data_IF_408640133500
#
_entry.id   IF_408640133500
#
_cell.length_a   1.000
_cell.length_b   1.000
_cell.length_c   1.000
_cell.angle_alpha   90.00
_cell.angle_beta   90.00
_cell.angle_gamma   90.00
#
_symmetry.space_group_name_H-M   'P 1'
#
loop_
_entity.id
_entity.type
_entity.pdbx_description
1 polymer ?
#
# COMPACT_ATOMS: atom_id res chain seq x y z
N UNK A 1 2.05 -7.05 6.21
CA UNK A 1 2.01 -5.76 6.95
C UNK A 1 0.92 -5.60 7.15
N UNK A 2 0.15 -4.26 8.05
CA UNK A 2 -0.79 -3.43 7.38
C UNK A 2 -0.33 -1.74 8.08
N UNK A 3 -1.00 -1.06 7.26
CA UNK A 3 -0.65 0.17 7.62
C UNK A 3 -1.86 0.85 7.59
N UNK A 4 -1.98 2.42 8.21
CA UNK A 4 -2.32 3.35 8.11
C UNK A 4 -2.35 4.52 7.41
N UNK A 5 -2.14 4.59 6.03
CA UNK A 5 -2.04 5.39 5.18
C UNK A 5 -2.51 6.84 5.36
N UNK A 6 -1.97 7.93 5.51
CA UNK A 6 -2.30 9.50 5.24
C UNK A 6 -3.23 9.20 3.59
N UNK A 7 -4.68 9.49 3.77
CA UNK A 7 -5.02 9.77 2.27
C UNK A 7 -4.84 10.97 1.39
N UNK A 8 -4.91 12.18 2.07
CA UNK A 8 -4.28 12.97 1.42
C UNK A 8 -3.03 13.03 0.99
N UNK A 9 -1.91 12.74 1.38
CA UNK A 9 -0.67 12.38 1.27
C UNK A 9 -0.61 11.41 -0.27
N UNK A 10 -1.61 10.53 -0.01
CA UNK A 10 -1.67 8.83 -1.06
C UNK A 10 -2.57 9.78 -1.93
N UNK A 11 -3.40 10.45 -1.83
CA UNK A 11 -4.03 11.34 -3.12
C UNK A 11 -3.30 12.35 -3.54
N UNK A 12 -2.60 12.71 -3.24
CA UNK A 12 -1.74 13.93 -3.46
C UNK A 12 -0.52 13.39 -4.86
N UNK A 13 0.04 12.19 -3.92
CA UNK A 13 1.24 11.29 -4.78
C UNK A 13 0.74 10.83 -6.00
N UNK A 14 -0.68 9.99 -6.03
CA UNK A 14 -1.26 9.62 -7.25
C UNK A 14 -1.87 10.77 -8.03
N UNK A 15 -2.38 12.11 -7.67
CA UNK A 15 -3.25 12.96 -8.39
C UNK A 15 -4.26 12.85 -8.48
N UNK A 16 -5.20 12.15 -7.47
CA UNK A 16 -6.18 11.56 -7.72
C UNK A 16 -6.93 12.64 -6.59
N UNK A 17 -8.61 12.40 -6.53
CA UNK A 17 -9.58 12.90 -5.40
C UNK A 17 -10.25 12.09 -4.98
N UNK A 18 -10.17 11.04 -5.33
CA UNK A 18 -11.43 10.12 -4.77
C UNK A 18 -10.55 8.43 -4.73
N UNK A 19 -10.87 7.59 -3.70
CA UNK A 19 -10.68 6.35 -4.18
C UNK A 19 -11.09 5.22 -4.98
N UNK A 20 -11.65 6.12 -5.80
CA UNK A 20 -12.56 5.11 -7.45
C UNK A 20 -11.55 5.48 -8.45
N UNK A 21 -10.52 6.90 -8.50
CA UNK A 21 -9.93 7.50 -9.39
C UNK A 21 -8.43 6.28 -8.77
N UNK A 22 -7.97 6.20 -8.00
CA UNK A 22 -6.92 5.38 -7.69
C UNK A 22 -6.38 4.48 -8.23
N UNK A 23 -8.22 3.87 -8.32
CA UNK A 23 -7.88 2.12 -8.65
C UNK A 23 -6.99 2.54 -10.43
N UNK A 24 -7.98 3.60 -11.18
CA UNK A 24 -7.84 3.94 -12.64
C UNK A 24 -6.31 4.41 -12.66
N UNK A 25 -5.96 5.48 -11.67
CA UNK A 25 -4.41 6.26 -11.67
C UNK A 25 -3.85 4.83 -11.90
N UNK A 26 -3.51 3.62 -10.76
CA UNK A 26 -2.70 2.72 -10.36
C UNK A 26 -2.80 1.49 -11.56
N UNK A 27 -3.80 1.61 -12.33
CA UNK A 27 -3.74 1.00 -13.31
C UNK A 27 -3.19 1.30 -14.87
N UNK A 28 -3.02 2.89 -14.67
CA UNK A 28 -2.42 3.48 -15.64
C UNK A 28 -0.75 3.66 -14.85
N UNK A 29 -0.32 3.20 -14.26
CA UNK A 29 0.83 3.58 -13.77
C UNK A 29 1.97 2.16 -14.37
N UNK A 30 3.11 2.36 -14.48
CA UNK A 30 3.92 0.72 -14.21
C UNK A 30 3.97 0.54 -12.49
N UNK A 31 3.18 -0.79 -12.22
CA UNK A 31 3.69 -1.13 -11.25
C UNK A 31 5.04 -1.29 -10.20
N UNK A 32 6.22 -1.16 -10.87
CA UNK A 32 7.38 -0.76 -10.09
C UNK A 32 7.34 0.91 -9.47
N UNK A 33 6.77 1.83 -10.41
CA UNK A 33 6.32 3.14 -9.48
C UNK A 33 5.46 3.51 -8.46
N UNK A 34 4.25 2.31 -8.77
CA UNK A 34 2.94 1.91 -7.43
C UNK A 34 4.10 2.04 -6.26
N UNK A 35 4.67 0.07 -6.27
CA UNK A 35 5.48 -0.02 -5.20
C UNK A 35 6.13 0.83 -4.52
N UNK A 36 7.34 1.75 -5.32
CA UNK A 36 7.91 3.09 -4.79
C UNK A 36 7.04 3.76 -4.16
N UNK A 37 6.02 4.13 -5.02
CA UNK A 37 5.23 5.58 -3.81
C UNK A 37 4.49 4.52 -2.64
N UNK A 38 3.75 3.62 -2.46
CA UNK A 38 3.81 3.15 -1.65
C UNK A 38 4.74 2.80 -0.61
N UNK A 39 5.82 2.55 -0.63
CA UNK A 39 6.85 2.04 -0.35
C UNK A 39 6.99 3.12 0.95
N UNK A 40 7.34 4.66 -0.18
CA UNK A 40 7.61 5.87 0.59
C UNK A 40 6.75 6.53 1.18
N UNK A 41 5.54 6.33 1.17
CA UNK A 41 3.88 6.71 1.56
C UNK A 41 4.02 5.85 3.39
N UNK A 42 4.28 4.48 2.90
CA UNK A 42 4.91 3.46 3.71
C UNK A 42 5.80 4.02 4.86
N UNK A 43 6.91 4.52 4.66
CA UNK A 43 8.17 5.00 5.52
C UNK A 43 7.73 5.84 7.07
N UNK A 44 7.46 5.03 7.77
CA UNK A 44 7.40 5.89 8.95
C UNK A 44 5.86 6.08 9.31
N UNK A 45 5.21 5.42 8.89
CA UNK A 45 3.96 5.01 9.34
C UNK A 45 3.81 3.85 10.00
N UNK A 46 2.72 4.10 11.31
CA UNK A 46 3.12 2.94 12.23
C UNK A 46 1.57 1.41 11.62
N UNK A 47 2.49 0.75 12.19
CA UNK A 47 1.90 -0.90 12.03
C UNK A 47 0.06 -0.96 12.69
N UNK A 48 -0.90 -0.65 11.79
CA UNK A 48 -2.59 -0.71 12.20
C UNK A 48 -3.27 -1.74 11.91
N UNK A 49 -4.05 -1.90 13.16
CA UNK A 49 -4.95 -2.96 12.77
C UNK A 49 -6.17 -2.56 11.71
N UNK A 50 -5.94 -3.52 10.82
CA UNK A 50 -7.75 -3.54 10.08
C UNK A 50 -8.32 -4.16 10.62
N UNK A 51 -9.82 -4.23 10.81
CA UNK A 51 -10.34 -5.13 10.94
C UNK A 51 -11.51 -4.90 9.79
N UNK A 52 -11.35 -6.48 8.91
CA UNK A 52 -11.95 -6.62 7.45
C UNK A 52 -13.18 -6.94 7.15
N UNK A 53 -13.88 -6.78 8.04
CA UNK A 53 -15.12 -6.38 8.26
C UNK A 53 -16.17 -5.10 8.04
N UNK A 54 -15.24 -4.06 8.26
CA UNK A 54 -15.54 -2.38 8.25
C UNK A 54 -15.28 -1.91 7.13
N UNK A 55 -14.80 -3.10 5.95
CA UNK A 55 -14.29 -2.31 4.50
C UNK A 55 -15.08 -2.39 4.03
N UNK A 56 -15.32 -0.63 3.23
CA UNK A 56 -16.20 -0.52 2.13
C UNK A 56 -15.41 -0.72 0.77
N UNK A 57 -14.50 -0.72 0.09
CA UNK A 57 -13.89 -1.24 -1.00
C UNK A 57 -12.51 -1.52 -0.54
N UNK A 58 -12.34 -2.90 -1.34
CA UNK A 58 -10.74 -2.77 -1.25
C UNK A 58 -9.97 -3.10 -2.77
N UNK A 59 -8.91 -2.53 -3.17
CA UNK A 59 -8.22 -2.68 -4.66
C UNK A 59 -6.81 -3.27 -4.17
N UNK A 60 -6.72 -4.31 -5.09
CA UNK A 60 -5.28 -5.34 -4.88
C UNK A 60 -4.46 -5.16 -6.36
N UNK A 61 -3.38 -5.27 -5.29
CA UNK A 61 -2.31 -4.80 -6.75
C UNK A 61 -1.35 -5.20 -6.59
N UNK A 62 -1.08 -6.26 -7.31
CA UNK A 62 -0.29 -7.83 -7.28
C UNK A 62 0.28 -7.92 -6.11
N UNK A 63 1.17 -7.59 -5.43
CA UNK A 63 1.66 -7.58 -3.60
C UNK A 63 1.07 -6.64 -2.50
N UNK A 64 0.65 -6.00 -3.16
CA UNK A 64 -0.04 -4.88 -2.22
C UNK A 64 -1.47 -4.66 -2.66
N UNK A 65 -2.25 -4.56 -1.26
CA UNK A 65 -3.62 -4.31 -1.25
C UNK A 65 -4.21 -2.95 -0.34
N UNK A 66 -4.63 -2.17 -0.95
CA UNK A 66 -5.19 -0.86 -0.69
C UNK A 66 -6.91 -1.53 0.04
N UNK A 67 -7.45 -1.08 0.93
CA UNK A 67 -8.10 -0.93 2.09
C UNK A 67 -8.85 0.15 2.15
N UNK A 68 -10.38 0.55 1.51
CA UNK A 68 -10.84 1.67 2.45
C UNK A 68 -12.37 1.21 2.94
N UNK A 69 -12.04 1.68 4.61
CA UNK A 69 -12.87 1.66 5.43
C UNK A 69 -13.81 2.88 5.59
N UNK A 70 -15.29 2.72 5.94
CA UNK A 70 -16.27 3.08 6.07
C UNK A 70 -16.41 4.53 7.21
N UNK A 71 -15.39 4.61 7.18
CA UNK A 71 -14.64 6.02 8.08
C UNK A 71 -13.46 6.89 7.14
N UNK A 72 -13.58 6.53 5.86
CA UNK A 72 -12.86 7.12 5.11
C UNK A 72 -11.49 6.80 5.31
N UNK A 73 -10.67 5.71 6.34
CA UNK A 73 -9.71 5.73 6.33
C UNK A 73 -9.03 4.84 5.41
N UNK A 74 -7.68 5.21 4.89
CA UNK A 74 -7.09 4.17 3.98
C UNK A 74 -6.32 3.42 4.51
N UNK A 75 -6.27 2.28 4.75
CA UNK A 75 -4.75 1.06 5.02
C UNK A 75 -4.46 0.47 3.51
N UNK A 76 -3.06 0.31 3.81
CA UNK A 76 -1.92 -0.50 2.95
C UNK A 76 -1.80 -1.70 3.47
N UNK A 77 -2.00 -3.02 3.23
CA UNK A 77 -1.50 -4.36 3.39
C UNK A 77 -0.76 -4.44 1.69
N UNK A 78 0.51 -4.78 2.66
CA UNK A 78 1.12 -5.61 1.98
C UNK A 78 2.52 -6.84 2.13
N UNK A 79 2.69 -7.45 1.59
CA UNK A 79 3.57 -8.88 1.91
C UNK A 79 4.95 -7.92 2.09
N UNK A 80 5.43 -8.02 2.92
CA UNK A 80 6.92 -7.68 3.15
C UNK A 80 7.04 -8.85 2.82
N UNK A 81 7.99 -8.83 2.14
CA UNK A 81 9.21 -10.50 1.98
C UNK A 81 10.20 -9.65 2.14
N UNK A 82 10.27 -10.23 3.68
CA UNK A 82 11.57 -10.65 4.51
C UNK A 82 12.10 -10.80 3.62
N UNK A 83 13.48 -9.35 3.01
CA UNK A 83 15.03 -10.05 3.19
C UNK A 83 15.45 -10.41 4.09
N UNK A 84 15.22 -11.94 4.47
CA UNK A 84 15.25 -12.73 5.48
C UNK A 84 16.86 -13.65 4.22
N UNK A 85 18.01 -12.81 4.06
CA UNK A 85 19.45 -13.34 3.69
C UNK A 85 19.50 -13.86 2.19
N UNK A 86 19.50 -13.54 1.32
CA UNK A 86 20.85 -13.59 0.30
C UNK A 86 22.36 -12.94 0.89
N UNK A 87 21.82 -13.05 2.04
CA UNK A 87 23.63 -13.70 2.76
C UNK A 87 24.03 -15.15 1.88
N UNK A 88 24.89 -14.13 1.06
CA UNK A 88 25.65 -15.11 0.55
C UNK A 88 26.48 -15.25 0.96
N UNK A 89 26.01 -17.00 1.42
CA UNK A 89 27.04 -17.78 2.12
C UNK A 89 28.33 -18.03 1.51
N UNK A 90 29.56 -16.99 1.20
CA UNK A 90 30.48 -17.61 0.49
C UNK A 90 31.18 -18.34 1.69
N UNK A 91 31.03 -20.01 1.30
CA UNK A 91 32.23 -21.16 2.25
C UNK A 91 33.27 -20.79 1.67
N UNK A 92 34.33 -20.21 2.13
CA UNK A 92 36.07 -20.39 2.08
C UNK A 92 35.95 -22.04 2.81
#
# INVERSE_FOLDING_TARGET
MILLLNKNSLFSTFGVNCFNDLDLAINNMAPSMVDYYLSDLSNGVDNSYLNKRNIQSSINIGDFSLYLDYDEEIYLEFLQQSNEAFETASLW
#
